data_IF_323595432799
#
_entry.id   IF_323595432799
#
_cell.length_a   1.000
_cell.length_b   1.000
_cell.length_c   1.000
_cell.angle_alpha   90.00
_cell.angle_beta   90.00
_cell.angle_gamma   90.00
#
_symmetry.space_group_name_H-M   'P 1'
#
loop_
_entity.id
_entity.type
_entity.pdbx_description
1 polymer ?
#
# COMPACT_ATOMS: atom_id res chain seq x y z
N UNK A 1 37.30 -12.73 -26.69
CA UNK A 1 35.47 -12.68 -26.75
C UNK A 1 34.54 -12.71 -25.72
N UNK A 2 34.28 -11.49 -25.48
CA UNK A 2 33.64 -11.52 -24.10
C UNK A 2 31.81 -11.84 -24.67
N UNK A 3 31.49 -13.09 -24.03
CA UNK A 3 30.45 -12.42 -23.82
C UNK A 3 29.55 -12.17 -21.95
N UNK A 4 29.31 -11.02 -22.09
CA UNK A 4 28.30 -10.43 -21.47
C UNK A 4 27.08 -10.75 -21.53
N UNK A 5 26.79 -12.27 -20.83
CA UNK A 5 25.42 -12.57 -20.76
C UNK A 5 24.56 -12.11 -19.73
N UNK A 6 23.61 -10.87 -19.72
CA UNK A 6 22.90 -10.55 -18.39
C UNK A 6 22.32 -11.24 -17.56
N UNK A 7 23.28 -11.51 -16.28
CA UNK A 7 22.83 -11.87 -15.32
C UNK A 7 21.49 -11.48 -15.47
N UNK A 8 20.50 -12.39 -15.69
CA UNK A 8 19.07 -12.74 -14.90
C UNK A 8 18.80 -13.00 -14.04
N UNK A 9 19.12 -12.63 -12.80
CA UNK A 9 18.89 -12.57 -11.84
C UNK A 9 17.43 -12.08 -11.79
N UNK A 10 16.21 -13.03 -11.27
CA UNK A 10 14.99 -13.30 -10.95
C UNK A 10 15.62 -12.39 -9.70
N UNK A 11 15.52 -11.55 -9.31
CA UNK A 11 15.97 -10.98 -7.83
C UNK A 11 14.97 -11.53 -6.62
N UNK A 12 15.59 -12.81 -6.29
CA UNK A 12 14.66 -14.12 -4.94
C UNK A 12 14.11 -13.10 -4.42
N UNK A 13 13.49 -12.62 -4.18
CA UNK A 13 12.77 -12.18 -2.67
C UNK A 13 12.84 -12.72 -1.63
N UNK A 14 13.87 -12.50 -0.72
CA UNK A 14 14.20 -13.32 0.95
C UNK A 14 12.90 -13.02 1.87
N UNK A 15 12.77 -14.38 2.66
CA UNK A 15 11.66 -13.95 3.62
C UNK A 15 12.50 -13.44 4.74
N UNK A 16 11.89 -12.99 5.39
CA UNK A 16 12.27 -12.21 6.55
C UNK A 16 11.65 -12.50 8.00
N UNK A 17 10.32 -12.78 7.94
CA UNK A 17 9.84 -13.67 8.94
C UNK A 17 8.50 -14.14 8.79
N UNK A 18 8.30 -15.01 9.46
CA UNK A 18 6.78 -15.60 9.30
C UNK A 18 5.93 -15.73 10.52
N UNK A 19 4.68 -15.09 10.95
CA UNK A 19 4.77 -15.50 12.03
C UNK A 19 4.32 -16.35 12.80
N UNK A 20 4.60 -17.04 13.85
CA UNK A 20 4.51 -17.92 14.61
C UNK A 20 3.33 -18.36 15.39
N UNK A 21 2.93 -17.50 15.32
CA UNK A 21 1.10 -17.31 16.01
C UNK A 21 0.10 -17.61 15.12
N UNK A 22 -0.95 -18.30 14.97
CA UNK A 22 -2.42 -17.84 14.23
C UNK A 22 -2.75 -16.68 14.06
N UNK A 23 -2.48 -15.29 13.04
CA UNK A 23 -3.06 -14.31 12.65
C UNK A 23 -4.51 -14.08 12.18
N UNK A 24 -5.12 -13.57 12.68
CA UNK A 24 -6.93 -13.69 12.34
C UNK A 24 -6.76 -12.65 11.09
N UNK A 25 -7.15 -12.89 10.34
CA UNK A 25 -7.35 -11.64 8.57
C UNK A 25 -9.24 -11.87 8.93
N UNK A 26 -9.70 -10.53 9.25
CA UNK A 26 -10.90 -9.95 9.00
C UNK A 26 -11.65 -11.13 7.92
N UNK A 27 -11.29 -11.13 6.58
CA UNK A 27 -11.74 -11.85 5.38
C UNK A 27 -11.06 -12.97 5.31
N UNK A 28 -10.40 -13.76 5.34
CA UNK A 28 -9.64 -14.91 5.45
C UNK A 28 -9.74 -16.04 6.08
N UNK A 29 -9.90 -15.30 7.90
CA UNK A 29 -9.67 -16.47 9.05
C UNK A 29 -8.35 -16.59 9.55
N UNK A 30 -8.07 -17.58 10.08
CA UNK A 30 -7.19 -17.90 10.94
C UNK A 30 -5.98 -18.22 9.66
N UNK A 31 -4.36 -18.00 9.82
CA UNK A 31 -3.24 -18.11 9.05
C UNK A 31 -2.34 -17.38 9.48
N UNK A 32 -1.11 -17.43 8.68
CA UNK A 32 0.40 -16.87 8.73
C UNK A 32 0.53 -15.77 7.92
N UNK A 33 1.37 -14.42 8.81
CA UNK A 33 2.02 -13.32 8.05
C UNK A 33 3.16 -13.79 7.65
N UNK A 34 3.50 -13.78 6.22
CA UNK A 34 5.21 -13.75 6.21
C UNK A 34 5.28 -12.41 5.34
N UNK A 35 6.33 -12.06 6.19
CA UNK A 35 7.06 -10.61 5.92
C UNK A 35 8.46 -10.95 4.76
N UNK A 36 8.73 -10.59 3.69
CA UNK A 36 9.72 -10.54 2.86
C UNK A 36 10.48 -8.84 2.45
N UNK A 37 11.58 -8.92 2.37
CA UNK A 37 12.19 -7.07 1.37
C UNK A 37 11.56 -6.07 1.72
N UNK A 38 10.36 -6.62 0.30
CA UNK A 38 9.61 -5.57 -0.15
C UNK A 38 7.86 -6.22 0.11
N UNK A 39 7.70 -7.43 0.59
CA UNK A 39 5.91 -7.16 0.43
C UNK A 39 5.82 -8.04 1.75
N UNK A 40 4.49 -8.01 2.34
CA UNK A 40 3.54 -8.65 3.11
C UNK A 40 2.81 -9.62 2.55
N UNK A 41 2.51 -10.45 3.15
CA UNK A 41 1.83 -11.78 2.81
C UNK A 41 0.71 -12.38 3.53
N UNK A 42 -0.46 -13.03 3.04
CA UNK A 42 -0.82 -13.46 4.36
C UNK A 42 -1.41 -15.34 3.89
N UNK A 43 -1.25 -15.99 4.40
CA UNK A 43 -1.23 -17.72 4.32
C UNK A 43 -2.38 -18.10 4.75
N UNK A 44 -3.65 -18.55 4.67
CA UNK A 44 -4.71 -18.85 5.50
C UNK A 44 -4.43 -20.34 5.29
N UNK A 45 -4.87 -20.52 6.86
CA UNK A 45 -4.79 -22.38 7.49
C UNK A 45 -5.58 -23.10 6.52
N UNK A 46 -6.90 -22.10 5.98
CA UNK A 46 -7.59 -23.08 4.78
C UNK A 46 -7.19 -23.15 3.68
N UNK A 47 -6.34 -22.47 3.02
CA UNK A 47 -5.65 -22.62 1.13
C UNK A 47 -4.55 -22.32 1.82
N UNK A 48 -3.57 -23.62 0.91
CA UNK A 48 -2.14 -23.36 0.21
C UNK A 48 -1.55 -22.17 -0.13
N UNK A 49 -2.71 -21.19 -0.95
CA UNK A 49 -2.32 -20.44 -1.59
C UNK A 49 -1.82 -18.97 -0.44
N UNK A 50 -0.52 -18.15 -1.10
CA UNK A 50 -0.29 -16.86 -0.45
C UNK A 50 -0.95 -16.10 -1.16
N UNK A 51 -1.25 -14.84 -0.34
CA UNK A 51 -2.02 -13.72 -0.58
C UNK A 51 -1.02 -12.73 -0.86
N UNK A 52 -1.49 -11.57 -1.80
CA UNK A 52 -0.19 -10.45 -1.20
C UNK A 52 -1.27 -9.30 -0.76
N UNK A 53 -0.43 -9.24 0.60
CA UNK A 53 -1.54 -7.88 1.30
C UNK A 53 -1.53 -6.57 0.73
N UNK A 54 -0.22 -6.69 0.78
CA UNK A 54 0.64 -4.63 0.22
C UNK A 54 1.90 -4.97 0.00
N UNK A 55 2.57 -4.26 -1.07
CA UNK A 55 4.16 -4.20 -1.12
C UNK A 55 4.48 -3.15 0.28
N UNK A 56 5.81 -2.98 0.75
CA UNK A 56 6.07 -1.91 2.23
C UNK A 56 6.10 -0.63 1.45
N UNK A 57 6.37 -0.40 0.48
CA UNK A 57 6.43 1.10 0.00
C UNK A 57 5.10 1.49 -0.63
N UNK A 58 3.98 0.85 0.14
CA UNK A 58 3.02 1.23 -0.47
C UNK A 58 2.11 1.73 0.94
N UNK A 59 2.73 1.28 1.92
CA UNK A 59 2.35 1.28 3.54
C UNK A 59 2.42 2.76 3.88
N UNK A 60 1.08 3.59 4.16
CA UNK A 60 1.35 5.15 4.71
C UNK A 60 1.45 4.76 5.95
N UNK A 61 0.44 3.92 6.90
CA UNK A 61 0.72 4.38 8.62
C UNK A 61 0.46 2.69 8.66
N UNK A 62 0.86 2.16 10.47
CA UNK A 62 0.47 1.14 10.61
C UNK A 62 0.14 1.49 12.51
N UNK A 63 -1.54 1.03 12.59
CA UNK A 63 -1.77 1.48 13.75
C UNK A 63 -2.17 -0.21 14.70
N UNK A 64 -1.20 -0.04 15.84
CA UNK A 64 -2.08 -0.68 16.53
C UNK A 64 -3.12 -0.89 17.80
N UNK A 65 -4.44 -1.90 17.66
CA UNK A 65 -5.55 -1.42 18.53
C UNK A 65 -5.96 -2.89 18.72
N UNK A 66 -6.88 -3.05 19.74
CA UNK A 66 -7.49 -3.58 20.79
C UNK A 66 -8.36 -3.43 20.15
N UNK A 67 -9.13 -4.79 19.67
CA UNK A 67 -10.06 -5.70 19.00
C UNK A 67 -10.87 -5.83 20.23
N UNK A 68 -12.12 -5.33 20.69
CA UNK A 68 -13.41 -5.82 21.62
C UNK A 68 -13.54 -6.99 20.85
N UNK A 69 -14.06 -8.08 21.32
CA UNK A 69 -15.20 -8.95 21.64
C UNK A 69 -16.22 -8.98 22.46
N UNK A 70 -17.39 -9.41 22.38
CA UNK A 70 -18.68 -9.32 23.12
C UNK A 70 -18.76 -10.43 24.63
N UNK A 71 -17.65 -11.17 24.05
CA UNK A 71 -17.39 -12.62 25.09
C UNK A 71 -16.25 -12.90 25.44
N UNK A 72 -14.98 -12.19 24.87
CA UNK A 72 -13.65 -12.36 25.38
C UNK A 72 -12.62 -11.38 25.69
N UNK A 73 -11.55 -11.20 26.44
CA UNK A 73 -10.22 -10.53 26.63
C UNK A 73 -9.97 -10.02 25.31
N UNK A 74 -9.72 -8.41 24.98
CA UNK A 74 -9.48 -7.65 24.15
C UNK A 74 -8.38 -7.96 23.40
N UNK A 75 -8.22 -8.64 22.06
CA UNK A 75 -7.31 -9.27 21.59
C UNK A 75 -6.46 -8.48 20.64
N UNK A 76 -5.17 -8.17 20.58
CA UNK A 76 -4.34 -6.77 19.95
C UNK A 76 -4.30 -7.42 18.59
N UNK A 77 -4.45 -5.91 17.37
CA UNK A 77 -4.42 -6.72 16.43
C UNK A 77 -3.56 -5.28 15.88
N UNK A 78 -3.51 -5.05 14.37
CA UNK A 78 -2.60 -4.44 13.50
C UNK A 78 -3.60 -3.82 12.71
N UNK A 79 -3.44 -2.50 12.44
CA UNK A 79 -4.26 -2.38 11.00
C UNK A 79 -3.27 -1.28 10.15
N UNK A 80 -3.10 -1.81 9.02
CA UNK A 80 -2.40 -0.75 7.83
C UNK A 80 -3.00 -0.48 6.66
N UNK A 81 -2.62 0.55 7.01
CA UNK A 81 -2.95 1.75 5.38
C UNK A 81 -1.79 2.05 4.33
N UNK A 82 -3.03 1.75 3.54
CA UNK A 82 -2.01 1.63 2.00
C UNK A 82 -2.41 2.59 1.27
N UNK A 83 -0.91 3.05 0.37
CA UNK A 83 -1.65 3.75 -1.29
C UNK A 83 -2.30 2.70 -2.18
N UNK A 84 -3.45 3.39 -2.50
CA UNK A 84 -4.51 3.13 -3.41
C UNK A 84 -3.83 2.83 -4.50
N UNK A 85 -3.42 1.42 -5.13
CA UNK A 85 -3.09 1.41 -6.76
C UNK A 85 -4.17 1.78 -7.42
N UNK A 86 -4.07 3.19 -7.67
CA UNK A 86 -5.16 3.82 -8.69
C UNK A 86 -4.97 5.59 -8.69
N UNK A 87 -3.90 6.05 -8.18
CA UNK A 87 -3.38 7.26 -8.66
C UNK A 87 -2.31 7.20 -9.44
N UNK A 88 -2.66 6.59 -11.02
CA UNK A 88 -2.01 6.55 -12.73
C UNK A 88 -2.08 8.44 -12.63
N UNK A 89 -0.81 8.77 -12.00
CA UNK A 89 0.20 9.94 -12.40
C UNK A 89 0.87 8.74 -13.69
N UNK A 90 0.31 9.39 -14.94
CA UNK A 90 0.56 9.54 -16.27
C UNK A 90 1.28 10.48 -16.28
N UNK A 91 2.79 10.21 -16.39
CA UNK A 91 4.17 11.39 -16.43
C UNK A 91 3.66 11.76 -17.64
N UNK A 92 3.43 13.36 -17.67
CA UNK A 92 2.77 13.81 -19.45
C UNK A 92 4.33 13.45 -19.75
N UNK A 93 4.23 12.73 -20.99
CA UNK A 93 4.46 12.60 -22.21
C UNK A 93 5.25 13.71 -22.86
N UNK A 94 6.35 14.24 -23.09
CA UNK A 94 7.44 15.83 -23.52
C UNK A 94 5.71 15.88 -24.91
N UNK A 95 5.30 17.58 -24.33
CA UNK A 95 4.70 17.47 -25.73
C UNK A 95 5.09 19.33 -25.31
N UNK A 96 6.39 19.48 -26.72
CA UNK A 96 6.85 20.56 -27.03
C UNK A 96 5.98 21.03 -27.58
N UNK A 97 5.11 21.90 -27.50
CA UNK A 97 4.04 22.95 -28.03
C UNK A 97 4.36 24.38 -27.27
N UNK A 98 5.31 25.34 -28.04
CA UNK A 98 5.96 26.66 -28.32
C UNK A 98 4.31 27.36 -29.28
N UNK A 99 3.47 27.83 -28.26
CA UNK A 99 3.14 29.22 -28.96
C UNK A 99 1.88 29.93 -28.68
N UNK A 100 1.88 31.11 -28.15
CA UNK A 100 1.16 32.16 -27.92
C UNK A 100 0.06 32.20 -27.68
N UNK A 101 0.05 33.48 -26.50
CA UNK A 101 -0.91 34.41 -25.99
C UNK A 101 -2.33 34.50 -26.00
N UNK A 102 -3.11 35.13 -24.59
CA UNK A 102 -3.37 35.70 -24.38
C UNK A 102 -3.78 36.24 -22.93
N UNK A 103 -3.01 37.36 -22.11
CA UNK A 103 -3.81 38.01 -21.12
C UNK A 103 -5.14 38.18 -20.94
N UNK A 104 -5.50 38.32 -19.72
CA UNK A 104 -6.63 39.18 -18.91
C UNK A 104 -6.95 38.41 -17.68
N UNK A 105 -6.20 38.98 -16.79
CA UNK A 105 -6.98 40.24 -15.67
C UNK A 105 -8.56 39.59 -15.53
N UNK A 106 -8.97 39.27 -14.01
CA UNK A 106 -9.18 40.53 -13.16
C UNK A 106 -9.42 39.77 -11.99
N UNK A 107 -8.90 39.96 -10.79
CA UNK A 107 -9.03 39.77 -9.34
C UNK A 107 -10.78 39.96 -9.01
N UNK A 108 -11.07 39.37 -8.28
CA UNK A 108 -12.32 39.78 -7.03
C UNK A 108 -12.21 38.69 -5.83
N UNK A 109 -11.37 38.25 -4.80
CA UNK A 109 -12.28 38.33 -3.43
C UNK A 109 -13.63 38.84 -3.20
N UNK A 110 -14.21 37.82 -2.96
CA UNK A 110 -15.46 37.65 -2.07
C UNK A 110 -15.63 36.87 -1.35
N UNK A 111 -15.27 37.52 0.47
CA UNK A 111 -15.56 36.95 1.71
C UNK A 111 -16.63 37.33 2.04
N UNK A 112 -17.35 35.74 2.44
CA UNK A 112 -18.72 36.26 3.29
C UNK A 112 -18.87 35.67 4.25
N UNK A 113 -18.87 35.89 5.57
CA UNK A 113 -19.21 35.65 6.81
C UNK A 113 -20.43 35.94 7.61
N UNK A 114 -21.11 34.47 7.74
CA UNK A 114 -23.31 34.90 8.44
C UNK A 114 -22.75 34.10 9.58
N UNK A 115 -23.01 34.53 11.00
CA UNK A 115 -23.13 33.94 12.02
C UNK A 115 -24.80 34.18 12.39
N UNK A 116 -25.58 32.97 13.03
CA UNK A 116 -26.75 33.41 13.79
C UNK A 116 -26.59 32.03 14.89
#
# INVERSE_FOLDING_TARGET
MNSCLPDDRQKQESILKISTSGVVSKKDGPGQTVLTQKRLYFIPETRSSARLLTELINIISIDKYQHQTVFSSSKPGIKIYTKSAGASTSLPRDTNATLKAKSSSLEKDSKMSISL
#
